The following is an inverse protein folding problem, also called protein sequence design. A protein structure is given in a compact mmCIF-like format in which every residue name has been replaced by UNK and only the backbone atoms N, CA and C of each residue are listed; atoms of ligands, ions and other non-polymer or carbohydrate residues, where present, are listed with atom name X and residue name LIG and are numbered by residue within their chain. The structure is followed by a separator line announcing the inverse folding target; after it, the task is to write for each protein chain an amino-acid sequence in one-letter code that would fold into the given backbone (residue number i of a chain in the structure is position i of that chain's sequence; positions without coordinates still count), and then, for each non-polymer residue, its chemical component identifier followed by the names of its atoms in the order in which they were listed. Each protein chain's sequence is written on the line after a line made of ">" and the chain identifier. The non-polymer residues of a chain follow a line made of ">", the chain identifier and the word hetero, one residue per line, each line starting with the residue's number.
data_IF_929663861560
#
_entry.id   IF_929663861560
#
_cell.length_a   1.000
_cell.length_b   1.000
_cell.length_c   1.000
_cell.angle_alpha   90.00
_cell.angle_beta   90.00
_cell.angle_gamma   90.00
#
_symmetry.space_group_name_H-M   'P 1'
#
loop_
_entity.id
_entity.type
_entity.pdbx_description
1 polymer ?
#
# COMPACT_ATOMS: atom_id res chain seq x y z
N UNK A 1 -9.84 -14.01 1.25
CA UNK A 1 -11.02 -14.23 2.51
C UNK A 1 -10.78 -12.84 3.75
N UNK A 2 -10.81 -11.73 3.62
CA UNK A 2 -10.34 -10.90 4.05
C UNK A 2 -12.06 -9.90 4.52
N UNK A 3 -12.46 -9.81 3.48
CA UNK A 3 -13.87 -8.84 4.01
C UNK A 3 -15.18 -9.69 5.26
N UNK A 4 -15.68 -8.96 6.39
CA UNK A 4 -15.71 -9.56 7.04
C UNK A 4 -17.45 -9.49 7.10
N UNK A 5 -17.89 -10.71 7.09
CA UNK A 5 -19.44 -10.71 7.12
C UNK A 5 -19.80 -11.39 8.49
N UNK A 6 -21.45 -10.95 8.91
CA UNK A 6 -21.60 -11.42 10.37
C UNK A 6 -21.92 -12.85 10.48
N UNK A 7 -21.78 -13.31 9.69
CA UNK A 7 -22.28 -14.75 9.43
C UNK A 7 -21.27 -15.84 8.33
N UNK A 8 -20.11 -15.17 8.13
CA UNK A 8 -18.98 -16.29 7.38
C UNK A 8 -17.81 -15.97 8.35
N UNK A 9 -17.48 -17.21 8.02
CA UNK A 9 -15.87 -17.46 8.84
C UNK A 9 -14.62 -16.36 8.29
N UNK A 10 -14.32 -15.29 9.22
CA UNK A 10 -13.23 -14.23 8.47
C UNK A 10 -11.70 -15.08 8.58
N UNK A 11 -11.22 -14.25 7.94
CA UNK A 11 -9.41 -14.66 8.02
C UNK A 11 -8.61 -15.01 9.13
N UNK A 12 -9.13 -14.53 10.20
CA UNK A 12 -8.91 -14.88 11.59
C UNK A 12 -8.97 -16.22 12.30
N UNK A 13 -10.25 -16.61 11.69
CA UNK A 13 -10.51 -17.97 11.97
C UNK A 13 -9.99 -19.01 11.28
N UNK A 14 -9.31 -18.31 9.77
CA UNK A 14 -8.64 -19.04 8.77
C UNK A 14 -7.25 -19.26 9.76
N UNK A 15 -6.96 -17.92 9.84
CA UNK A 15 -5.21 -17.89 11.18
C UNK A 15 -5.11 -18.72 12.29
N UNK A 16 -6.49 -19.00 12.52
CA UNK A 16 -6.91 -19.83 13.61
C UNK A 16 -6.13 -21.18 13.57
N UNK A 17 -7.05 -21.58 12.35
CA UNK A 17 -6.90 -23.06 12.17
C UNK A 17 -5.57 -23.22 11.39
N UNK A 18 -5.07 -22.52 10.71
CA UNK A 18 -3.39 -22.43 10.43
C UNK A 18 -2.02 -23.01 11.57
N UNK A 19 -2.94 -22.62 12.71
CA UNK A 19 -1.86 -22.34 13.93
C UNK A 19 -1.10 -21.30 13.74
N UNK A 20 -1.56 -20.14 13.29
CA UNK A 20 -0.70 -18.94 12.96
C UNK A 20 -0.50 -18.52 14.79
N UNK A 21 0.79 -18.15 15.36
CA UNK A 21 0.67 -17.38 16.75
C UNK A 21 0.03 -16.20 16.72
N UNK A 22 -0.29 -16.24 17.74
CA UNK A 22 -1.62 -14.97 17.87
C UNK A 22 -0.80 -13.32 17.75
N UNK A 23 0.52 -13.75 18.04
CA UNK A 23 1.55 -12.47 17.63
C UNK A 23 1.58 -12.47 16.68
N UNK A 24 2.02 -12.83 15.77
CA UNK A 24 2.00 -12.40 14.22
C UNK A 24 -0.08 -12.27 13.29
N UNK A 25 -0.68 -12.98 14.05
CA UNK A 25 -2.20 -12.82 13.50
C UNK A 25 -2.41 -11.58 14.16
N UNK A 26 -1.87 -10.45 15.18
CA UNK A 26 -1.91 -9.43 15.69
C UNK A 26 -1.30 -8.40 14.85
N UNK A 27 0.09 -8.77 14.27
CA UNK A 27 0.58 -8.53 13.55
C UNK A 27 0.01 -8.00 12.12
N UNK A 28 -0.66 -8.97 11.89
CA UNK A 28 -0.91 -9.08 10.36
C UNK A 28 -2.70 -8.22 10.35
N UNK A 29 -4.01 -7.71 11.54
CA UNK A 29 -3.89 -7.01 11.99
C UNK A 29 -3.21 -5.57 11.94
N UNK A 30 -1.85 -5.65 12.12
CA UNK A 30 -1.19 -4.07 12.88
C UNK A 30 -0.78 -3.78 11.51
N UNK A 31 -1.03 -2.66 10.99
CA UNK A 31 -0.09 -2.44 9.63
C UNK A 31 0.83 -0.96 10.23
N UNK A 32 1.91 -1.40 11.30
CA UNK A 32 2.75 -0.09 11.32
C UNK A 32 3.30 0.12 9.71
N UNK A 33 3.62 -0.33 8.65
CA UNK A 33 4.13 0.14 7.80
C UNK A 33 3.68 0.93 6.52
N UNK A 34 1.86 0.57 6.67
CA UNK A 34 1.44 1.69 5.60
C UNK A 34 -0.12 1.84 6.04
N UNK A 35 -0.46 1.99 7.54
CA UNK A 35 -1.16 3.17 8.08
C UNK A 35 -1.04 4.20 8.19
N UNK A 36 -1.30 5.60 7.43
CA UNK A 36 -1.40 6.29 7.52
C UNK A 36 -1.20 6.57 9.33
N UNK A 37 -2.84 6.76 9.71
CA UNK A 37 -2.46 7.00 11.26
C UNK A 37 -1.14 6.42 12.22
N UNK A 38 -1.05 4.97 11.58
CA UNK A 38 0.78 4.84 12.79
C UNK A 38 1.78 5.95 12.41
N UNK A 39 1.72 6.36 11.11
CA UNK A 39 2.71 6.93 10.73
C UNK A 39 2.88 8.38 11.16
N UNK A 40 1.53 9.43 11.26
CA UNK A 40 1.05 10.24 11.42
C UNK A 40 1.55 10.18 13.26
N UNK A 41 1.12 9.04 14.07
CA UNK A 41 1.83 8.68 15.48
C UNK A 41 3.09 8.90 15.69
N UNK A 42 3.60 8.11 14.35
CA UNK A 42 5.29 8.63 14.88
C UNK A 42 5.73 9.46 14.30
N UNK A 43 5.26 10.45 13.00
CA UNK A 43 5.48 11.80 13.10
C UNK A 43 5.56 12.77 14.00
N UNK A 44 4.04 12.43 14.96
CA UNK A 44 3.77 13.68 16.17
C UNK A 44 4.89 13.11 17.32
N UNK A 45 5.36 12.06 17.43
CA UNK A 45 6.52 11.76 18.71
C UNK A 45 7.71 12.78 18.54
N UNK A 46 7.95 12.97 17.09
CA UNK A 46 9.31 14.19 16.58
C UNK A 46 8.50 15.09 17.01
N UNK A 47 7.56 15.73 15.97
CA UNK A 47 6.96 17.20 15.99
C UNK A 47 6.49 17.75 17.05
N UNK A 48 6.01 17.04 17.75
CA UNK A 48 4.69 17.27 19.48
C UNK A 48 5.49 16.04 20.25
N UNK A 49 6.55 16.28 21.01
CA UNK A 49 6.67 14.80 21.80
C UNK A 49 6.75 15.18 23.16
N UNK A 50 5.98 16.58 23.28
CA UNK A 50 5.12 16.41 24.41
C UNK A 50 3.95 16.71 24.49
N UNK A 51 3.07 15.91 23.68
CA UNK A 51 1.63 16.19 23.40
C UNK A 51 1.26 14.70 24.55
N UNK A 52 0.12 15.46 24.81
CA UNK A 52 -0.77 14.41 26.26
C UNK A 52 -1.77 13.39 25.49
N UNK A 53 -2.52 12.41 25.82
CA UNK A 53 -3.39 12.37 26.08
C UNK A 53 -4.57 13.20 26.04
N UNK A 54 -4.84 14.17 26.42
CA UNK A 54 -5.66 14.62 26.53
C UNK A 54 -5.69 15.90 25.48
N UNK A 55 -4.64 16.28 25.21
CA UNK A 55 -4.39 17.03 23.48
C UNK A 55 -4.86 16.40 22.65
N UNK A 56 -4.90 14.64 22.42
CA UNK A 56 -5.15 13.76 21.45
C UNK A 56 -6.68 14.06 22.05
N UNK A 57 -7.16 13.90 22.77
CA UNK A 57 -8.62 13.58 23.04
C UNK A 57 -9.25 14.61 22.64
N UNK A 58 -8.98 16.02 22.97
CA UNK A 58 -9.08 17.76 22.71
C UNK A 58 -9.57 17.30 20.86
N UNK A 59 -7.90 17.29 20.21
CA UNK A 59 -8.47 17.34 18.67
C UNK A 59 -9.25 16.32 18.09
N UNK A 60 -9.80 14.82 18.88
CA UNK A 60 -10.54 14.26 18.54
C UNK A 60 -11.51 14.16 18.12
N UNK A 61 -11.90 15.60 19.09
CA UNK A 61 -13.89 16.28 19.94
C UNK A 61 -13.80 17.77 19.23
N UNK A 62 -13.03 18.28 18.87
CA UNK A 62 -13.05 19.56 18.19
C UNK A 62 -13.50 20.32 17.55
N UNK A 63 -13.56 19.18 16.60
CA UNK A 63 -14.76 19.72 15.16
C UNK A 63 -16.20 18.55 15.86
N UNK A 64 -17.81 19.51 16.44
CA UNK A 64 -18.36 18.51 16.87
C UNK A 64 -19.17 17.74 15.83
N UNK A 65 -19.32 18.16 14.51
CA UNK A 65 -20.19 17.93 13.42
C UNK A 65 -19.33 16.45 13.35
N UNK A 66 -18.30 16.16 13.51
CA UNK A 66 -17.25 14.87 12.95
C UNK A 66 -16.84 14.54 14.02
N UNK A 67 -17.05 14.64 15.30
CA UNK A 67 -16.15 13.99 16.29
C UNK A 67 -16.07 12.77 16.68
N UNK A 68 -14.89 12.34 17.39
CA UNK A 68 -14.59 10.71 17.43
C UNK A 68 -14.83 10.48 18.46
N UNK A 69 -16.26 10.64 19.21
CA UNK A 69 -16.96 10.46 20.60
C UNK A 69 -16.43 9.04 20.66
N UNK A 70 -16.25 8.30 19.90
CA UNK A 70 -16.10 6.54 20.39
C UNK A 70 -14.57 6.63 20.59
N UNK A 71 -13.80 7.25 19.88
CA UNK A 71 -11.79 7.36 20.24
C UNK A 71 -11.65 8.44 21.65
N UNK A 72 -12.48 9.34 21.78
CA UNK A 72 -12.82 9.70 23.10
C UNK A 72 -12.02 8.83 24.42
N UNK A 73 -14.28 8.31 24.35
CA UNK A 73 -14.30 7.09 24.87
C UNK A 73 -13.14 6.28 25.62
N UNK A 74 -12.68 5.61 24.54
CA UNK A 74 -11.98 4.66 24.41
C UNK A 74 -10.22 4.99 25.35
N UNK A 75 -10.29 6.47 25.44
CA UNK A 75 -9.57 6.89 25.92
C UNK A 75 -9.11 7.46 27.16
N UNK A 76 -10.49 7.87 27.45
CA UNK A 76 -10.45 8.21 28.73
C UNK A 76 -11.02 6.84 29.53
N UNK A 77 -11.06 6.02 29.39
CA UNK A 77 -11.49 4.66 29.82
C UNK A 77 -10.01 3.83 30.15
N UNK A 78 -9.30 4.01 29.43
CA UNK A 78 -7.80 3.07 29.65
C UNK A 78 -6.53 4.19 30.03
N UNK A 79 -6.79 5.22 30.00
CA UNK A 79 -5.19 6.14 29.85
C UNK A 79 -5.59 7.74 30.47
N UNK A 80 -4.71 8.14 31.55
CA UNK A 80 -4.81 9.60 32.45
C UNK A 80 -4.36 10.73 31.07
N UNK A 81 -5.20 12.17 31.40
CA UNK A 81 -5.20 12.57 30.12
C UNK A 81 -3.72 13.41 30.18
N UNK A 82 -3.02 13.02 31.11
CA UNK A 82 -1.30 13.79 31.35
C UNK A 82 -0.69 12.95 31.13
N UNK A 83 -0.72 11.71 30.74
CA UNK A 83 0.33 10.32 30.16
C UNK A 83 0.68 11.19 28.78
N UNK A 84 1.56 10.82 28.09
CA UNK A 84 2.23 11.93 26.46
C UNK A 84 2.17 10.49 26.02
N UNK A 85 1.34 11.11 24.43
CA UNK A 85 1.19 10.17 23.85
C UNK A 85 2.22 9.25 23.25
N UNK A 86 3.22 9.85 22.89
CA UNK A 86 4.30 8.75 22.39
C UNK A 86 4.79 7.20 23.79
N UNK A 87 4.45 8.14 24.73
CA UNK A 87 5.07 6.68 25.89
C UNK A 87 3.67 5.98 25.64
N UNK A 88 2.43 6.24 26.23
CA UNK A 88 0.78 5.31 26.35
C UNK A 88 0.34 4.84 25.41
N UNK A 89 0.67 5.23 24.19
CA UNK A 89 0.06 5.34 22.95
C UNK A 89 1.09 4.85 21.42
N UNK A 90 1.93 5.77 21.13
CA UNK A 90 2.91 5.53 19.87
C UNK A 90 3.99 4.35 20.27
N UNK A 91 4.31 4.34 21.54
CA UNK A 91 5.62 2.86 22.03
C UNK A 91 5.34 2.12 23.17
N UNK A 92 3.94 2.22 23.34
CA UNK A 92 3.55 1.26 24.05
C UNK A 92 3.25 -0.16 23.34
N UNK A 93 3.29 -1.26 24.39
CA UNK A 93 3.13 -2.72 24.16
C UNK A 93 1.13 -2.51 23.84
N UNK A 94 0.46 -2.16 23.86
CA UNK A 94 -0.99 -1.85 24.08
C UNK A 94 -1.41 -1.75 23.26
N UNK A 95 -2.82 -2.57 22.41
CA UNK A 95 -3.61 -2.07 21.19
C UNK A 95 -4.17 -1.13 21.09
N UNK A 96 -3.56 0.08 22.08
CA UNK A 96 -4.72 1.14 21.62
C UNK A 96 -4.47 1.85 20.81
N UNK A 97 -3.03 1.99 19.65
CA UNK A 97 -2.59 3.32 18.30
C UNK A 97 -3.05 1.85 17.30
N UNK A 98 -3.53 0.55 17.51
CA UNK A 98 -3.88 -0.14 16.54
C UNK A 98 -5.44 -0.35 16.79
N UNK A 99 -5.89 -0.02 17.60
CA UNK A 99 -7.48 0.24 17.65
C UNK A 99 -8.07 1.95 16.94
N UNK A 100 -7.09 2.83 17.22
CA UNK A 100 -7.18 3.97 16.50
C UNK A 100 -7.25 4.26 15.24
N UNK A 101 -5.81 3.43 14.45
CA UNK A 101 -5.73 3.55 13.43
C UNK A 101 -6.54 3.01 12.55
N UNK A 102 -7.04 1.58 13.02
CA UNK A 102 -8.58 1.10 12.70
C UNK A 102 -9.27 1.60 12.01
N UNK A 103 -9.84 2.31 13.43
CA UNK A 103 -10.28 3.39 13.21
C UNK A 103 -11.02 4.77 12.92
N UNK A 104 -9.44 5.22 11.81
CA UNK A 104 -9.49 6.48 11.46
C UNK A 104 -9.11 6.18 9.79
N UNK A 105 -8.12 5.12 9.87
CA UNK A 105 -7.77 4.80 8.25
C UNK A 105 -9.12 4.08 7.45
N UNK A 106 -9.67 3.55 8.33
CA UNK A 106 -11.12 3.59 7.68
C UNK A 106 -12.52 4.11 8.14
N UNK A 107 -12.42 5.55 8.19
CA UNK A 107 -13.40 5.86 8.17
C UNK A 107 -13.52 6.92 6.85
N UNK A 108 -14.73 6.91 6.36
CA UNK A 108 -15.05 7.74 5.29
C UNK A 108 -16.08 8.99 6.16
N UNK A 109 -16.13 10.27 4.71
CA UNK A 109 -17.23 11.51 5.63
C UNK A 109 -18.75 10.73 5.52
N UNK A 110 -19.37 11.27 6.38
CA UNK A 110 -18.78 12.66 7.09
C UNK A 110 -18.09 12.27 8.54
N UNK A 111 -17.79 11.19 9.04
CA UNK A 111 -16.93 10.68 10.17
C UNK A 111 -15.57 11.35 10.19
N UNK A 112 -14.66 12.12 10.78
CA UNK A 112 -13.56 12.29 10.98
C UNK A 112 -12.69 11.06 10.98
N UNK A 113 -11.52 11.29 9.38
CA UNK A 113 -10.89 10.45 8.75
C UNK A 113 -9.58 10.67 9.53
N UNK A 114 -8.57 9.90 9.54
CA UNK A 114 -6.90 10.25 9.94
C UNK A 114 -6.57 11.62 9.22
N UNK A 115 -7.07 12.09 7.91
CA UNK A 115 -6.78 13.46 7.42
C UNK A 115 -7.45 14.85 7.96
N UNK A 116 -8.40 14.55 8.62
CA UNK A 116 -9.54 15.42 9.25
C UNK A 116 -8.46 15.50 10.44
N UNK A 117 -8.70 14.39 11.02
CA UNK A 117 -7.71 14.25 12.72
C UNK A 117 -6.22 14.78 12.53
N UNK A 118 -5.57 14.66 11.85
CA UNK A 118 -3.87 15.74 11.71
C UNK A 118 -3.98 16.79 11.14
N UNK A 119 -4.98 17.32 10.58
CA UNK A 119 -5.61 19.04 10.08
C UNK A 119 -5.97 19.39 11.60
N UNK A 120 -6.97 18.72 12.60
CA UNK A 120 -6.50 19.06 13.67
C UNK A 120 -5.85 19.14 14.76
N UNK A 121 -4.63 18.12 14.38
CA UNK A 121 -3.46 18.28 15.10
C UNK A 121 -3.01 19.49 14.42
N UNK A 122 -2.74 20.55 13.67
CA UNK A 122 -2.37 21.56 13.06
C UNK A 122 -1.27 20.76 12.19
N UNK A 123 -1.02 19.90 11.03
CA UNK A 123 -0.08 19.45 10.26
C UNK A 123 -0.83 19.91 9.08
N UNK A 124 0.09 19.81 8.35
CA UNK A 124 -0.35 20.43 6.79
C UNK A 124 -0.62 19.51 6.05
N UNK A 125 -1.78 19.83 4.83
CA UNK A 125 -2.35 19.01 3.95
C UNK A 125 -1.09 17.71 3.07
N UNK A 126 -0.20 18.80 3.04
CA UNK A 126 0.44 18.36 2.44
C UNK A 126 1.75 16.97 3.05
N UNK A 127 1.57 17.67 4.01
CA UNK A 127 2.73 16.75 4.72
C UNK A 127 1.26 15.08 5.29
N UNK A 128 0.31 15.43 5.18
CA UNK A 128 -0.42 14.39 5.75
C UNK A 128 -0.64 12.99 4.25
N UNK A 129 -0.31 14.31 2.69
CA UNK A 129 -0.53 13.31 1.73
C UNK A 129 0.86 12.40 2.07
N UNK A 130 1.84 12.90 2.45
CA UNK A 130 3.24 11.80 2.67
C UNK A 130 2.80 11.03 2.78
N UNK A 131 1.92 10.47 4.37
CA UNK A 131 1.79 9.76 4.96
C UNK A 131 0.42 8.51 4.35
N UNK A 132 0.17 9.03 3.55
CA UNK A 132 -1.06 8.36 2.55
C UNK A 132 -0.21 7.62 1.52
N UNK A 133 1.40 8.35 1.13
CA UNK A 133 1.71 7.34 -0.03
C UNK A 133 2.78 6.35 0.58
N UNK A 134 2.26 5.17 0.53
CA UNK A 134 3.28 3.84 0.63
C UNK A 134 4.56 4.65 0.74
N UNK A 135 5.46 4.61 1.12
CA UNK A 135 6.68 5.03 1.50
C UNK A 135 7.86 4.57 0.22
N UNK A 136 7.48 3.06 0.00
CA UNK A 136 7.93 1.97 -0.50
C UNK A 136 7.63 1.65 -2.36
N UNK A 137 6.23 2.12 -2.28
CA UNK A 137 5.64 2.62 -3.31
C UNK A 137 5.57 3.95 -4.25
N UNK A 138 6.36 3.11 -5.31
CA UNK A 138 6.40 4.86 -6.20
C UNK A 138 5.89 4.48 -8.16
N UNK A 139 4.80 4.41 -7.95
CA UNK A 139 4.22 3.86 -9.41
C UNK A 139 5.55 4.64 -10.73
N UNK A 140 5.27 6.03 -10.41
CA UNK A 140 5.99 6.75 -11.76
C UNK A 140 7.58 6.20 -11.75
N UNK A 141 8.24 6.12 -10.46
CA UNK A 141 9.90 5.71 -9.95
C UNK A 141 9.69 4.44 -10.93
N UNK A 142 8.65 3.18 -10.48
CA UNK A 142 8.79 1.96 -10.91
C UNK A 142 8.60 2.20 -12.90
N UNK A 143 7.39 2.62 -13.10
CA UNK A 143 7.52 3.20 -14.47
C UNK A 143 8.89 3.43 -15.11
N UNK A 144 9.30 4.38 -14.82
CA UNK A 144 10.47 4.84 -15.08
C UNK A 144 12.02 3.95 -14.76
N UNK A 145 12.10 2.45 -13.73
CA UNK A 145 12.18 1.86 -13.81
C UNK A 145 12.31 0.52 -14.66
N UNK A 146 11.04 0.58 -14.92
CA UNK A 146 10.87 -0.63 -16.03
C UNK A 146 11.50 -0.20 -17.49
N UNK A 147 10.93 1.32 -17.99
CA UNK A 147 11.59 1.69 -19.03
C UNK A 147 13.24 1.60 -19.47
N UNK A 148 13.96 1.95 -18.36
CA UNK A 148 15.32 1.94 -18.20
C UNK A 148 15.80 0.14 -17.99
N UNK A 149 15.01 -0.64 -17.73
CA UNK A 149 15.82 -1.74 -17.68
C UNK A 149 15.21 -3.12 -18.62
N UNK A 150 14.24 -2.87 -19.53
CA UNK A 150 13.22 -3.46 -20.58
C UNK A 150 12.94 -2.45 -21.85
N UNK A 151 13.62 -1.54 -21.81
CA UNK A 151 13.30 -0.67 -23.32
C UNK A 151 14.42 -0.85 -24.05
N UNK A 152 13.87 -1.42 -25.77
CA UNK A 152 14.87 -1.49 -26.52
C UNK A 152 15.52 -0.49 -27.21
N UNK A 153 14.61 0.43 -26.98
CA UNK A 153 15.10 1.96 -27.89
C UNK A 153 15.68 3.06 -27.02
N UNK A 154 16.46 3.52 -27.40
CA UNK A 154 17.43 4.59 -26.73
C UNK A 154 16.10 5.69 -26.78
N UNK A 155 15.89 5.99 -25.21
CA UNK A 155 14.75 7.06 -24.58
C UNK A 155 15.40 8.52 -24.46
N UNK A 156 14.96 9.64 -25.21
CA UNK A 156 15.55 10.87 -24.71
C UNK A 156 14.38 11.68 -24.08
N UNK A 157 15.11 12.92 -23.33
CA UNK A 157 14.63 13.12 -22.24
C UNK A 157 13.36 14.67 -22.78
N UNK A 158 13.79 14.72 -23.83
CA UNK A 158 13.08 15.66 -24.53
C UNK A 158 11.24 14.98 -25.07
N UNK A 159 11.27 13.54 -25.39
CA UNK A 159 10.12 12.98 -25.47
C UNK A 159 9.63 12.89 -24.44
N UNK A 160 10.14 12.21 -23.14
CA UNK A 160 9.15 12.18 -22.41
C UNK A 160 8.63 14.47 -21.63
N UNK A 161 9.56 14.96 -22.08
CA UNK A 161 8.93 16.29 -21.21
C UNK A 161 7.77 16.74 -22.59
N UNK A 162 7.85 16.22 -23.88
CA UNK A 162 6.71 16.19 -24.84
C UNK A 162 5.20 15.39 -24.21
N UNK A 163 5.53 14.43 -23.92
CA UNK A 163 4.45 13.79 -22.81
C UNK A 163 3.87 14.45 -21.88
N UNK A 164 4.72 15.27 -20.87
CA UNK A 164 4.55 15.93 -20.11
C UNK A 164 3.16 17.48 -20.88
N UNK A 165 3.97 17.87 -21.76
CA UNK A 165 3.15 18.97 -22.87
C UNK A 165 1.59 18.60 -22.91
N UNK A 166 1.72 17.24 -24.00
CA UNK A 166 0.44 16.82 -24.37
C UNK A 166 -0.45 16.72 -23.07
N UNK A 167 0.30 15.75 -21.88
CA UNK A 167 -0.79 15.75 -20.86
C UNK A 167 -0.89 17.47 -19.92
N UNK A 168 -0.45 18.47 -20.36
CA UNK A 168 -1.19 19.65 -19.83
C UNK A 168 -0.53 19.98 -18.46
N UNK A 169 0.85 19.52 -18.19
CA UNK A 169 1.50 19.55 -16.69
C UNK A 169 1.95 20.35 -16.85
N UNK A 170 1.53 21.58 -17.17
CA UNK A 170 2.20 22.76 -16.39
C UNK A 170 3.12 22.54 -14.93
N UNK A 171 2.57 21.89 -13.92
CA UNK A 171 3.71 22.13 -12.41
C UNK A 171 4.30 21.34 -12.67
N UNK A 172 4.33 20.45 -13.60
CA UNK A 172 6.10 19.10 -13.57
C UNK A 172 6.82 20.16 -14.68
N UNK A 173 6.27 20.65 -15.60
CA UNK A 173 6.99 21.11 -16.41
C UNK A 173 7.75 22.43 -15.65
N UNK A 174 7.04 23.13 -15.20
CA UNK A 174 8.15 24.45 -14.31
C UNK A 174 8.99 23.67 -13.54
N UNK A 175 8.91 22.81 -12.60
CA UNK A 175 9.85 21.68 -11.85
C UNK A 175 10.98 21.74 -12.97
N UNK A 176 10.58 20.89 -14.22
CA UNK A 176 12.00 20.41 -14.79
C UNK A 176 12.50 22.00 -15.62
N UNK A 177 12.05 23.02 -15.77
CA UNK A 177 12.34 24.49 -16.29
C UNK A 177 13.52 24.97 -15.07
N UNK A 178 12.69 24.79 -13.94
CA UNK A 178 13.88 25.36 -12.77
C UNK A 178 15.05 24.89 -12.29
N UNK A 179 15.09 23.14 -12.72
CA UNK A 179 16.01 22.49 -12.26
C UNK A 179 17.21 22.12 -13.48
N UNK A 180 16.65 22.04 -14.87
CA UNK A 180 17.22 21.66 -15.98
C UNK A 180 17.85 22.48 -16.56
N UNK A 181 18.61 22.60 -17.50
CA UNK A 181 18.93 23.46 -18.83
C UNK A 181 18.23 22.76 -19.99
N UNK A 182 17.49 23.92 -20.87
CA UNK A 182 16.52 23.42 -22.19
C UNK A 182 17.62 22.44 -22.53
N UNK A 183 18.84 23.21 -22.96
CA UNK A 183 19.79 22.53 -23.97
C UNK A 183 20.38 20.99 -23.62
N UNK A 184 19.86 20.69 -22.44
CA UNK A 184 20.49 19.44 -21.28
C UNK A 184 18.88 18.49 -22.15
N UNK A 185 17.85 19.14 -21.93
CA UNK A 185 16.84 18.19 -22.05
C UNK A 185 16.87 17.68 -23.72
N UNK A 186 17.77 18.31 -24.82
CA UNK A 186 17.17 17.97 -25.90
C UNK A 186 18.47 17.06 -26.36
N UNK A 187 19.36 17.19 -25.99
CA UNK A 187 20.86 16.40 -25.79
C UNK A 187 20.91 14.97 -25.47
N UNK A 188 20.69 15.04 -23.76
CA UNK A 188 20.72 14.01 -23.21
C UNK A 188 19.72 12.94 -23.24
N UNK A 189 19.54 11.54 -22.87
CA UNK A 189 19.07 10.72 -22.48
C UNK A 189 17.83 10.77 -20.93
N UNK A 190 16.83 10.19 -21.33
CA UNK A 190 15.71 10.05 -19.92
C UNK A 190 16.28 9.69 -18.95
N UNK A 191 17.59 8.97 -18.72
CA UNK A 191 18.09 8.29 -17.51
C UNK A 191 19.10 9.13 -17.18
N UNK A 192 19.33 9.97 -17.62
CA UNK A 192 20.62 11.47 -17.30
C UNK A 192 19.89 12.22 -16.88
N UNK A 193 18.36 12.59 -17.11
CA UNK A 193 18.04 13.68 -16.40
C UNK A 193 17.11 13.36 -14.92
N UNK A 194 16.30 12.29 -15.95
CA UNK A 194 15.16 11.62 -15.02
C UNK A 194 15.59 10.49 -14.00
N UNK A 195 16.98 10.50 -13.82
CA UNK A 195 17.81 9.65 -12.66
C UNK A 195 16.78 8.74 -11.29
N UNK A 196 16.62 7.62 -11.35
CA UNK A 196 16.38 7.18 -10.29
C UNK A 196 16.64 7.53 -8.82
N UNK A 197 16.07 7.61 -8.06
CA UNK A 197 15.94 8.51 -6.78
C UNK A 197 16.80 10.00 -6.81
N UNK A 198 16.11 10.43 -7.81
CA UNK A 198 17.29 11.87 -7.90
C UNK A 198 15.76 12.88 -7.27
N UNK A 199 16.61 13.84 -7.11
CA UNK A 199 15.15 14.93 -6.19
C UNK A 199 14.16 15.26 -7.20
N UNK A 200 14.58 15.27 -8.52
CA UNK A 200 13.33 15.63 -9.55
C UNK A 200 12.78 14.53 -9.83
N UNK A 201 13.18 13.60 -9.73
CA UNK A 201 12.17 12.42 -10.02
C UNK A 201 11.36 11.76 -9.05
N UNK A 202 12.01 12.40 -7.97
CA UNK A 202 11.29 12.26 -6.96
C UNK A 202 10.05 13.09 -6.37
N UNK A 203 10.25 14.07 -6.70
CA UNK A 203 9.16 15.79 -7.01
C UNK A 203 8.45 15.61 -8.08
N UNK A 204 8.54 15.11 -9.35
CA UNK A 204 8.07 14.48 -10.58
C UNK A 204 7.18 13.50 -10.04
N UNK A 205 7.43 12.45 -9.56
CA UNK A 205 6.92 11.46 -8.91
C UNK A 205 5.50 11.90 -7.73
N UNK A 206 5.76 12.28 -7.03
CA UNK A 206 4.88 12.67 -5.96
C UNK A 206 3.86 13.48 -6.90
N UNK A 207 4.02 14.51 -7.94
CA UNK A 207 2.83 15.32 -8.84
C UNK A 207 2.09 14.30 -9.58
N UNK A 208 2.94 12.93 -10.39
CA UNK A 208 1.73 12.05 -11.05
C UNK A 208 0.94 11.59 -10.69
N UNK A 209 1.83 10.55 -9.06
CA UNK A 209 0.93 9.51 -9.06
C UNK A 209 -0.42 10.18 -7.34
N UNK A 210 -0.10 11.80 -7.82
CA UNK A 210 -1.68 12.43 -6.98
C UNK A 210 -2.31 12.68 -8.44
N UNK A 211 -3.93 11.00 -7.39
CA UNK A 211 -5.20 11.31 -8.40
C UNK A 211 -5.90 12.29 -8.32
N UNK A 212 -6.02 13.38 -9.51
CA UNK A 212 -6.33 14.38 -9.80
C UNK A 212 -7.55 14.70 -10.85
N UNK A 213 -8.51 14.34 -10.78
CA UNK A 213 -9.59 14.28 -11.63
C UNK A 213 -9.82 15.38 -12.43
N UNK A 214 -9.51 14.78 -13.80
CA UNK A 214 -8.83 15.51 -14.84
C UNK A 214 -7.53 16.16 -15.45
N UNK A 215 -6.73 15.53 -14.37
CA UNK A 215 -5.23 15.92 -14.95
C UNK A 215 -4.59 14.46 -15.05
N UNK A 216 -3.92 14.51 -16.44
CA UNK A 216 -3.01 13.02 -16.37
C UNK A 216 -2.40 12.92 -15.49
N UNK A 217 -2.00 11.93 -14.62
CA UNK A 217 -1.31 10.96 -14.12
C UNK A 217 -0.03 9.89 -14.44
N UNK A 218 0.99 8.90 -13.97
CA UNK A 218 1.38 8.14 -14.13
C UNK A 218 0.83 7.43 -15.07
N UNK A 219 -0.33 7.03 -14.92
CA UNK A 219 -1.21 5.77 -15.34
C UNK A 219 -1.21 6.17 -17.52
N UNK A 220 -1.49 7.83 -17.49
CA UNK A 220 -1.81 8.84 -18.97
C UNK A 220 -0.01 8.68 -19.71
N UNK A 221 1.19 8.99 -18.27
CA UNK A 221 1.97 8.57 -19.25
C UNK A 221 2.59 7.38 -19.45
N UNK A 222 2.36 6.44 -18.62
CA UNK A 222 2.52 4.90 -19.27
C UNK A 222 2.11 4.40 -20.20
N UNK A 223 0.38 5.49 -20.39
CA UNK A 223 -0.55 5.27 -21.85
C UNK A 223 0.25 5.62 -22.97
N UNK A 224 1.16 6.64 -23.31
CA UNK A 224 1.58 7.30 -24.12
C UNK A 224 2.56 6.05 -24.63
N UNK A 225 3.72 6.14 -23.63
CA UNK A 225 4.82 5.29 -23.58
C UNK A 225 4.21 3.35 -24.41
N UNK A 226 3.60 3.25 -23.81
CA UNK A 226 2.67 2.15 -24.63
C UNK A 226 2.20 2.12 -26.31
N UNK A 227 1.64 3.55 -26.52
CA UNK A 227 1.18 3.80 -27.60
C UNK A 227 2.40 3.77 -28.75
N UNK A 228 3.71 4.54 -28.14
CA UNK A 228 4.96 4.80 -29.05
C UNK A 228 5.67 3.84 -28.87
N UNK A 229 5.49 2.48 -27.92
CA UNK A 229 5.75 1.47 -28.51
C UNK A 229 7.13 1.20 -27.68
N UNK A 230 8.04 2.33 -26.64
CA UNK A 230 8.66 2.10 -25.78
C UNK A 230 8.65 0.96 -24.46
N UNK A 231 7.03 0.37 -24.16
CA UNK A 231 6.85 -0.32 -23.45
C UNK A 231 6.15 -1.26 -24.04
N UNK A 232 6.71 -2.74 -24.34
CA UNK A 232 5.70 -3.73 -25.15
C UNK A 232 5.05 -4.69 -24.30
N UNK A 233 4.93 -4.12 -22.97
CA UNK A 233 4.01 -5.12 -21.67
C UNK A 233 2.79 -4.15 -21.60
N UNK A 234 1.53 -4.73 -22.25
CA UNK A 234 0.54 -3.94 -22.11
C UNK A 234 -0.28 -3.91 -20.74
N UNK A 235 0.39 -4.51 -19.99
CA UNK A 235 -0.56 -5.47 -18.76
C UNK A 235 0.55 -4.13 -17.64
N UNK A 236 1.50 -3.72 -17.96
CA UNK A 236 2.13 -2.37 -17.07
C UNK A 236 1.45 -1.34 -16.20
N UNK A 237 0.65 -1.20 -16.69
CA UNK A 237 -0.62 -0.24 -15.61
C UNK A 237 -0.80 -1.02 -14.45
N UNK A 238 -1.67 -2.14 -14.67
CA UNK A 238 -2.02 -3.19 -13.88
C UNK A 238 -1.37 -3.71 -12.99
N UNK A 239 0.37 -3.72 -13.46
CA UNK A 239 1.30 -4.28 -12.37
C UNK A 239 1.73 -3.71 -11.94
N UNK A 240 1.79 -2.54 -12.09
CA UNK A 240 2.16 -0.85 -11.73
C UNK A 240 1.42 -0.29 -10.81
N UNK A 241 -0.08 -0.91 -10.42
CA UNK A 241 -1.39 0.39 -9.63
C UNK A 241 -0.68 -0.11 -8.33
N UNK A 242 -0.35 0.77 -7.75
CA UNK A 242 -0.99 0.68 -5.81
C UNK A 242 -1.22 -0.31 -6.26
N UNK A 243 -1.16 -1.63 -4.98
CA UNK A 243 -2.83 -2.55 -4.65
C UNK A 243 -3.46 -1.78 -4.22
N UNK A 244 -5.02 -2.54 -4.62
CA UNK A 244 -5.88 -1.70 -4.09
C UNK A 244 -5.92 -1.46 -2.81
N UNK A 245 -6.48 -0.45 -2.11
CA UNK A 245 -7.08 -0.35 -0.07
C UNK A 245 -7.18 -1.80 0.05
N UNK A 246 -7.84 -2.94 -0.63
CA UNK A 246 -8.22 -4.25 -0.03
C UNK A 246 -7.33 -5.27 -0.13
N UNK A 247 -6.71 -4.83 -1.24
CA UNK A 247 -5.30 -6.15 -1.71
C UNK A 247 -4.35 -5.31 -0.92
N UNK A 248 -3.89 -4.58 -0.20
CA UNK A 248 -2.96 -3.60 0.99
C UNK A 248 -3.51 -4.62 2.46
N UNK A 249 -5.01 -4.23 2.50
CA UNK A 249 -5.07 -5.55 3.55
C UNK A 249 -5.88 -6.72 3.40
N UNK A 250 -4.93 -7.51 2.60
CA UNK A 250 -5.15 -8.73 3.09
C UNK A 250 -4.18 -9.52 3.62
N UNK A 251 -5.22 -9.69 5.28
CA UNK A 251 -4.43 -10.30 6.44
C UNK A 251 -4.47 -11.81 5.83
N UNK A 252 -5.35 -12.12 5.17
CA UNK A 252 -5.46 -13.94 4.70
C UNK A 252 -4.06 -13.98 3.79
N UNK A 253 -3.23 -13.03 2.69
CA UNK A 253 -2.08 -12.64 1.94
C UNK A 253 -1.20 -13.12 3.08
N UNK A 254 -1.08 -11.80 3.99
CA UNK A 254 -0.15 -12.15 5.22
C UNK A 254 0.13 -13.45 6.05
N UNK A 255 -0.96 -13.72 6.10
CA UNK A 255 -1.45 -15.34 7.05
C UNK A 255 -0.34 -16.34 5.96
N UNK A 256 -0.67 -16.19 4.92
CA UNK A 256 -0.31 -17.45 3.70
C UNK A 256 1.20 -17.31 3.48
N UNK A 257 1.79 -15.73 3.52
CA UNK A 257 2.94 -15.32 3.26
C UNK A 257 3.99 -16.23 4.60
N UNK A 258 3.66 -15.95 6.17
CA UNK A 258 4.14 -16.37 6.66
C UNK A 258 4.11 -17.77 6.94
N UNK A 259 2.70 -18.48 6.25
CA UNK A 259 2.92 -20.32 6.58
C UNK A 259 3.98 -20.41 5.46
N UNK A 260 4.23 -19.74 4.49
CA UNK A 260 5.40 -20.21 3.25
C UNK A 260 7.20 -20.07 4.46
N UNK A 261 7.43 -19.05 4.80
CA UNK A 261 7.68 -18.52 5.26
C UNK A 261 8.54 -19.70 6.44
N UNK A 262 7.53 -20.05 7.41
CA UNK A 262 7.55 -20.81 8.57
C UNK A 262 7.15 -22.18 8.78
N UNK A 263 6.28 -22.71 7.79
CA UNK A 263 6.10 -24.20 7.67
C UNK A 263 6.50 -24.28 5.93
N UNK A 264 7.52 -24.69 5.26
CA UNK A 264 7.52 -25.12 3.84
C UNK A 264 6.81 -26.71 3.33
N UNK A 265 7.00 -27.29 4.42
CA UNK A 265 6.40 -29.00 4.42
C UNK A 265 4.82 -28.43 4.34
N UNK A 266 4.25 -26.92 4.18
CA UNK A 266 2.54 -27.10 4.59
C UNK A 266 1.92 -26.97 3.11
N UNK A 267 0.89 -28.33 2.82
CA UNK A 267 1.08 -27.98 1.26
C UNK A 267 -0.30 -27.76 0.62
N UNK A 268 -0.73 -27.42 -0.17
CA UNK A 268 -2.28 -26.70 -0.65
C UNK A 268 -3.36 -27.59 -0.05
N UNK A 269 -2.90 -29.24 -0.48
CA UNK A 269 -4.23 -30.20 -0.10
C UNK A 269 -4.48 -29.53 1.51
N UNK A 270 -3.54 -29.27 2.52
CA UNK A 270 -3.73 -29.05 3.66
C UNK A 270 -4.42 -27.51 3.79
N UNK A 271 -3.94 -26.68 3.31
CA UNK A 271 -4.23 -25.23 2.85
C UNK A 271 -5.96 -25.18 2.55
N UNK A 272 -6.44 -26.27 1.59
CA UNK A 272 -7.81 -26.46 0.77
C UNK A 272 -8.73 -27.03 2.29
N UNK A 273 -8.25 -28.14 3.43
CA UNK A 273 -8.85 -28.61 4.12
C UNK A 273 -9.03 -27.73 5.73
N UNK A 274 -8.24 -26.92 5.29
CA UNK A 274 -8.54 -25.83 6.81
C UNK A 274 -9.05 -24.49 6.11
N UNK A 275 -9.13 -24.59 4.91
CA UNK A 275 -10.45 -23.60 3.95
C UNK A 275 -11.82 -23.89 4.44
N UNK A 276 -11.54 -25.45 4.32
CA UNK A 276 -13.57 -25.94 4.96
C UNK A 276 -13.42 -26.49 6.29
N UNK A 277 -12.21 -26.34 7.40
CA UNK A 277 -12.69 -26.23 8.30
C UNK A 277 -13.15 -25.10 9.01
N UNK A 278 -13.18 -23.92 8.03
CA UNK A 278 -14.06 -22.39 8.61
C UNK A 278 -15.11 -22.49 7.74
N UNK A 279 -15.48 -23.20 6.86
CA UNK A 279 -16.47 -23.24 6.33
C UNK A 279 -16.43 -22.19 4.78
N UNK A 280 -15.27 -21.72 4.40
CA UNK A 280 -14.97 -21.13 3.50
C UNK A 280 -15.50 -21.72 2.10
N UNK A 281 -16.22 -22.62 1.54
CA UNK A 281 -16.15 -22.86 0.43
C UNK A 281 -15.95 -22.14 -0.93
N UNK A 282 -16.09 -21.06 -0.58
CA UNK A 282 -15.92 -20.34 -1.91
C UNK A 282 -14.40 -20.23 -2.19
N UNK A 283 -13.80 -20.01 -1.42
CA UNK A 283 -12.04 -19.87 -1.43
C UNK A 283 -11.19 -21.19 -1.82
N UNK A 284 -12.28 -22.27 -1.35
CA UNK A 284 -11.88 -24.06 -1.47
C UNK A 284 -12.26 -24.23 -3.05
N UNK A 285 -13.44 -23.90 -3.66
CA UNK A 285 -13.33 -23.98 -4.85
C UNK A 285 -12.54 -22.99 -6.13
N UNK A 286 -12.23 -21.67 -5.77
CA UNK A 286 -11.33 -21.25 -6.10
C UNK A 286 -10.03 -21.86 -5.87
N UNK A 287 -9.34 -22.36 -5.23
CA UNK A 287 -8.51 -22.92 -4.98
C UNK A 287 -8.40 -24.25 -5.90
N UNK A 288 -9.56 -24.85 -5.60
CA UNK A 288 -9.25 -26.55 -6.92
C UNK A 288 -9.50 -25.95 -8.06
N UNK A 289 -10.20 -24.71 -7.96
CA UNK A 289 -10.46 -24.32 -9.81
C UNK A 289 -9.05 -24.07 -9.89
N UNK A 290 -8.21 -23.31 -9.61
CA UNK A 290 -6.88 -22.81 -10.22
C UNK A 290 -5.66 -24.06 -10.14
N UNK A 291 -5.78 -24.84 -8.76
CA UNK A 291 -4.43 -25.95 -8.54
C UNK A 291 -5.44 -27.08 -10.13
N UNK A 292 -6.34 -27.53 -10.42
CA UNK A 292 -6.41 -28.33 -11.19
C UNK A 292 -6.63 -28.34 -12.35
N UNK A 293 -6.15 -27.03 -12.80
CA UNK A 293 -6.41 -26.54 -13.90
C UNK A 293 -4.55 -26.29 -14.28
N UNK A 294 -3.52 -26.38 -13.34
CA UNK A 294 -2.21 -26.57 -13.49
C UNK A 294 -1.76 -28.10 -13.56
N UNK A 295 -2.26 -29.13 -13.38
CA UNK A 295 -1.83 -30.08 -13.71
C UNK A 295 -2.19 -30.72 -15.43
N UNK A 296 -2.94 -30.07 -15.77
CA UNK A 296 -3.32 -30.05 -17.14
C UNK A 296 -2.31 -29.85 -18.39
N UNK A 297 -1.50 -29.33 -17.68
CA UNK A 297 -0.37 -28.42 -18.89
C UNK A 297 1.28 -29.32 -18.53
N UNK A 298 1.43 -30.35 -17.68
CA UNK A 298 2.51 -30.81 -17.70
C UNK A 298 2.34 -32.48 -17.39
N UNK A 299 2.10 -33.38 -18.46
CA UNK A 299 2.01 -34.85 -18.76
C UNK A 299 3.01 -34.80 -18.93
N UNK A 300 4.71 -35.31 -17.98
CA UNK A 300 5.23 -36.29 -18.52
C UNK A 300 5.86 -37.22 -17.00
N UNK A 301 5.17 -38.18 -16.36
CA UNK A 301 5.65 -38.92 -15.47
C UNK A 301 7.07 -39.33 -15.42
N UNK A 302 8.24 -38.42 -14.68
CA UNK A 302 9.18 -39.23 -13.44
C UNK A 302 9.56 -37.82 -12.83
N UNK A 303 9.65 -38.14 -11.65
CA UNK A 303 10.48 -37.34 -10.60
C UNK A 303 9.66 -36.28 -10.20
N UNK A 304 8.55 -36.74 -8.81
CA UNK A 304 8.01 -35.80 -8.00
C UNK A 304 9.23 -34.69 -7.01
N UNK A 305 9.60 -33.78 -7.93
CA UNK A 305 10.53 -32.89 -7.68
C UNK A 305 10.21 -31.30 -8.02
N UNK A 306 9.59 -30.91 -8.41
CA UNK A 306 9.79 -29.91 -8.99
C UNK A 306 9.67 -28.48 -8.08
N UNK A 307 10.95 -28.11 -8.06
CA UNK A 307 11.68 -26.51 -7.70
C UNK A 307 10.46 -25.86 -7.05
N UNK A 308 10.37 -25.83 -5.77
CA UNK A 308 9.46 -24.77 -5.23
C UNK A 308 10.32 -23.70 -4.50
N UNK A 309 10.62 -22.80 -5.28
CA UNK A 309 11.18 -21.21 -5.12
C UNK A 309 10.76 -20.37 -6.00
N UNK A 310 10.22 -20.14 -7.38
CA UNK A 310 10.26 -19.36 -8.02
C UNK A 310 8.58 -19.13 -8.80
N UNK A 311 7.74 -20.20 -8.45
CA UNK A 311 6.50 -20.18 -9.14
C UNK A 311 5.51 -19.68 -8.32
N UNK A 312 5.61 -20.01 -7.04
CA UNK A 312 5.31 -19.44 -5.76
C UNK A 312 4.83 -18.28 -5.72
N UNK A 313 5.34 -17.37 -6.00
CA UNK A 313 5.14 -15.98 -5.50
C UNK A 313 4.16 -15.41 -6.74
N UNK A 314 4.37 -15.89 -8.09
CA UNK A 314 3.48 -15.56 -8.87
C UNK A 314 1.89 -16.03 -9.12
N UNK A 315 1.65 -16.81 -8.04
CA UNK A 315 0.15 -17.99 -8.63
C UNK A 315 -0.73 -18.01 -7.03
N UNK A 316 -0.51 -16.91 -5.67
CA UNK A 316 -1.14 -16.82 -4.83
C UNK A 316 -2.12 -15.74 -5.16
N UNK A 317 -2.01 -14.87 -6.25
CA UNK A 317 -2.75 -13.69 -6.04
C UNK A 317 -4.18 -13.20 -6.35
N UNK A 318 -4.89 -14.86 -5.74
CA UNK A 318 -6.50 -15.03 -6.53
C UNK A 318 -7.01 -15.24 -5.04
N UNK A 319 -6.81 -15.27 -3.84
CA UNK A 319 -7.59 -15.69 -2.66
C UNK A 319 -7.55 -14.04 -1.74
#
# INVERSE_FOLDING_TARGET
>A
MDPQFKNIENWEHFAFALGVPPVTIRTCKLYSECSPTIRLFKYLEVIKPDMTVGDLRAALTRNLERARFDLDRMLEDKLANECKVSEAITNSTSEILDKIALKLDSASPPTCTWIDFGLELGITRDTLKEFEMYTNYNPTEALFRCLYTASAKPLKASLIVGYFEEMDRQDILEVIKQTILSSDIDSKDAQDIFKLGSELLVTISRKLNEDCPGVGGWRVLASHLIADQYIDDPDIISKLEPPHQHEIHSPTKKIIEWLIANKPDFTIDELIAKCEEVGRNDAVKILIGHYSRAVDFGDDTTSRQIIVQETTKEKLWII
#
